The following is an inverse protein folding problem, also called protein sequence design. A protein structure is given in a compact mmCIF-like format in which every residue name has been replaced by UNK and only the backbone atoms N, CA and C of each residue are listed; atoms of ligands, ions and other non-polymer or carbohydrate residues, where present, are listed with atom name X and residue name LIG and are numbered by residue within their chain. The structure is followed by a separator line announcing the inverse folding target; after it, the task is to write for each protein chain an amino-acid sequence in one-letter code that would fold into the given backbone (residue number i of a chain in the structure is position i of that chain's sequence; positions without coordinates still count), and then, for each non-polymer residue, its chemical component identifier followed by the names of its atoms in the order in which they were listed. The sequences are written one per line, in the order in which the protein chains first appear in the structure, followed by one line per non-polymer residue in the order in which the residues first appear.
data_IF_256062010484
#
_entry.id   IF_256062010484
#
_cell.length_a   1.000
_cell.length_b   1.000
_cell.length_c   1.000
_cell.angle_alpha   90.00
_cell.angle_beta   90.00
_cell.angle_gamma   90.00
#
_symmetry.space_group_name_H-M   'P 1'
#
loop_
_entity.id
_entity.type
_entity.pdbx_description
1 polymer ?
#
# COMPACT_ATOMS: atom_id res chain seq x y z
N UNK A 1 3.30 -5.54 -10.81
CA UNK A 1 1.61 -4.23 -11.74
C UNK A 1 2.02 -2.88 -12.06
N UNK A 2 2.73 -3.02 -13.25
CA UNK A 2 3.12 -2.09 -13.88
C UNK A 2 1.63 -0.60 -13.86
N UNK A 3 0.49 -1.30 -14.84
CA UNK A 3 -0.50 -0.73 -15.26
C UNK A 3 -0.95 -0.42 -14.08
N UNK A 4 -0.94 -0.29 -12.77
CA UNK A 4 -1.80 0.09 -12.08
C UNK A 4 -0.99 1.29 -11.42
N UNK A 5 0.20 1.34 -11.62
CA UNK A 5 1.23 2.69 -11.80
C UNK A 5 1.09 3.37 -12.06
N UNK A 6 1.02 3.27 -13.54
CA UNK A 6 0.62 3.76 -14.68
C UNK A 6 -0.16 5.14 -14.67
N UNK A 7 -1.46 4.41 -14.08
CA UNK A 7 -2.59 4.94 -13.55
C UNK A 7 -2.51 6.32 -12.98
N UNK A 8 -1.59 5.86 -11.96
CA UNK A 8 -1.30 7.11 -11.08
C UNK A 8 -0.21 8.65 -11.77
N UNK A 9 0.76 7.58 -12.71
CA UNK A 9 1.47 8.43 -13.45
C UNK A 9 0.84 9.54 -14.85
N UNK A 10 -0.45 9.25 -15.38
CA UNK A 10 -0.93 9.66 -16.09
C UNK A 10 -1.70 10.69 -15.63
N UNK A 11 -2.51 10.31 -14.15
CA UNK A 11 -2.87 11.88 -13.69
C UNK A 11 -1.80 12.57 -13.34
N UNK A 12 -0.38 12.46 -12.80
CA UNK A 12 0.13 13.43 -12.66
C UNK A 12 1.04 14.32 -13.23
N UNK A 13 0.70 13.64 -14.95
CA UNK A 13 1.52 14.35 -15.62
C UNK A 13 0.35 15.14 -16.24
N UNK A 14 -0.75 14.74 -16.46
CA UNK A 14 -2.30 16.07 -16.83
C UNK A 14 -1.94 17.03 -15.75
N UNK A 15 -1.53 16.87 -14.82
CA UNK A 15 -1.71 17.91 -14.10
C UNK A 15 0.14 18.79 -14.47
N UNK A 16 0.38 18.83 -15.61
CA UNK A 16 1.24 19.85 -16.42
C UNK A 16 2.61 20.18 -15.78
N UNK A 17 2.28 19.48 -14.72
CA UNK A 17 4.34 19.80 -13.98
C UNK A 17 5.26 18.68 -14.58
N UNK A 18 6.59 19.09 -14.21
CA UNK A 18 7.69 18.08 -14.94
C UNK A 18 7.36 16.88 -14.11
N UNK A 19 7.54 15.84 -14.60
CA UNK A 19 7.27 14.24 -13.71
C UNK A 19 8.80 13.57 -14.20
N UNK A 20 9.04 12.58 -13.42
CA UNK A 20 10.23 11.56 -14.09
C UNK A 20 10.21 9.82 -13.35
N UNK A 21 9.09 9.49 -14.30
CA UNK A 21 9.41 7.93 -13.58
C UNK A 21 10.65 7.15 -13.35
N UNK A 22 10.32 6.80 -12.32
CA UNK A 22 11.34 5.70 -11.74
C UNK A 22 10.75 4.67 -11.70
N UNK A 23 11.34 3.15 -12.40
CA UNK A 23 10.55 2.06 -12.06
C UNK A 23 11.37 1.19 -11.49
N UNK A 24 11.10 1.56 -10.26
CA UNK A 24 11.88 0.46 -9.66
C UNK A 24 11.47 -1.23 -9.98
N UNK A 25 12.52 -1.78 -9.04
CA UNK A 25 12.10 -3.66 -8.93
C UNK A 25 12.94 -4.03 -10.39
N UNK A 26 14.07 -3.57 -10.91
CA UNK A 26 14.35 -3.76 -12.02
C UNK A 26 15.51 -4.99 -11.71
N UNK A 27 15.82 -5.61 -10.69
CA UNK A 27 16.64 -6.37 -10.18
C UNK A 27 15.54 -7.63 -10.44
N UNK A 28 14.73 -7.95 -10.20
CA UNK A 28 13.66 -8.89 -10.45
C UNK A 28 13.17 -8.62 -12.25
N UNK A 29 12.85 -7.91 -12.77
CA UNK A 29 12.60 -7.44 -14.13
C UNK A 29 13.98 -8.64 -14.67
N UNK A 30 14.80 -8.42 -14.57
CA UNK A 30 15.89 -9.19 -15.36
C UNK A 30 16.59 -10.38 -14.76
N UNK A 31 15.95 -10.73 -13.10
CA UNK A 31 16.00 -12.12 -12.81
C UNK A 31 14.77 -12.81 -13.50
N UNK A 32 13.73 -12.31 -13.52
CA UNK A 32 12.34 -13.18 -14.17
C UNK A 32 12.52 -13.08 -16.08
N UNK A 33 13.65 -12.46 -16.46
CA UNK A 33 13.89 -12.56 -17.89
C UNK A 33 12.77 -11.56 -18.64
N UNK A 34 12.38 -10.47 -18.05
CA UNK A 34 11.29 -9.64 -19.14
C UNK A 34 12.54 -8.59 -19.10
N UNK A 35 11.39 -7.83 -20.50
CA UNK A 35 12.47 -6.46 -20.48
C UNK A 35 11.45 -5.69 -20.65
N UNK A 36 11.64 -4.51 -20.09
CA UNK A 36 11.01 -2.69 -20.13
C UNK A 36 11.86 -2.22 -21.13
N UNK A 37 10.97 -1.15 -22.07
CA UNK A 37 12.02 -0.72 -22.98
C UNK A 37 11.76 0.83 -22.73
N UNK A 38 12.34 1.61 -21.38
CA UNK A 38 12.15 2.67 -20.86
C UNK A 38 12.02 3.87 -22.10
N UNK A 39 13.08 3.95 -23.58
CA UNK A 39 12.69 4.72 -23.96
C UNK A 39 11.76 4.83 -25.04
N UNK A 40 10.56 3.80 -25.31
CA UNK A 40 9.58 3.89 -25.28
C UNK A 40 8.59 3.95 -24.60
N UNK A 41 8.34 3.88 -23.39
CA UNK A 41 7.39 4.23 -22.23
C UNK A 41 7.98 5.71 -21.74
N UNK A 42 8.93 6.12 -22.04
CA UNK A 42 9.31 8.06 -21.96
C UNK A 42 8.57 8.64 -22.79
N UNK A 43 8.43 8.08 -24.47
CA UNK A 43 8.11 8.40 -25.78
C UNK A 43 6.36 8.87 -25.76
N UNK A 44 6.11 7.56 -25.07
CA UNK A 44 4.61 7.23 -24.80
C UNK A 44 4.00 8.04 -24.26
N UNK A 45 4.54 8.12 -23.00
CA UNK A 45 4.13 9.03 -21.63
C UNK A 45 4.47 10.56 -21.35
N UNK A 46 5.49 10.65 -22.33
CA UNK A 46 5.66 12.11 -22.39
C UNK A 46 6.73 12.40 -21.33
N UNK A 47 7.39 11.75 -20.44
CA UNK A 47 7.80 11.95 -19.28
C UNK A 47 9.37 10.93 -19.36
N UNK A 48 10.18 11.79 -18.87
CA UNK A 48 11.72 11.02 -18.66
C UNK A 48 11.54 9.77 -17.69
N UNK A 49 11.96 8.54 -18.20
CA UNK A 49 12.47 7.37 -17.48
C UNK A 49 13.39 6.59 -17.16
N UNK A 50 13.27 6.05 -15.33
CA UNK A 50 14.56 5.74 -15.81
C UNK A 50 14.57 4.29 -14.75
N UNK A 51 15.36 3.46 -15.20
CA UNK A 51 15.45 2.14 -14.09
C UNK A 51 16.21 2.48 -12.63
N UNK A 52 15.71 1.70 -11.53
CA UNK A 52 16.20 1.82 -9.97
C UNK A 52 15.82 0.16 -9.29
N UNK A 53 16.82 -0.10 -8.68
CA UNK A 53 16.21 -0.85 -7.75
C UNK A 53 16.44 -0.16 -6.04
N UNK A 54 15.32 -0.05 -5.53
CA UNK A 54 15.77 0.52 -4.41
C UNK A 54 16.66 -0.35 -2.74
N UNK A 55 16.35 -1.57 -3.60
CA UNK A 55 16.22 -2.82 -2.78
C UNK A 55 17.98 -2.66 -2.66
N UNK A 56 18.79 -2.48 -3.77
CA UNK A 56 20.11 -2.48 -3.91
C UNK A 56 20.85 -1.28 -4.15
N UNK A 57 20.10 -0.37 -3.57
CA UNK A 57 20.31 1.17 -3.82
C UNK A 57 21.01 1.17 -5.46
N UNK A 58 20.43 1.11 -6.41
CA UNK A 58 21.36 1.35 -7.14
C UNK A 58 20.18 2.17 -8.21
N UNK A 59 20.77 3.27 -8.77
CA UNK A 59 20.29 4.45 -9.73
C UNK A 59 18.99 5.18 -8.94
N UNK A 60 19.37 5.74 -7.86
CA UNK A 60 18.34 6.04 -6.59
C UNK A 60 18.75 7.53 -6.76
N UNK A 61 20.14 7.64 -7.07
CA UNK A 61 20.77 9.30 -6.83
C UNK A 61 20.48 9.96 -8.05
N UNK A 62 20.77 9.12 -9.42
CA UNK A 62 20.52 9.41 -10.62
C UNK A 62 18.65 10.08 -11.21
N UNK A 63 17.94 8.72 -10.59
CA UNK A 63 16.73 9.28 -10.03
C UNK A 63 16.39 10.80 -9.50
N UNK A 64 16.80 11.34 -8.47
CA UNK A 64 16.82 12.24 -7.54
C UNK A 64 17.44 13.73 -8.45
N UNK A 65 18.84 13.59 -9.28
CA UNK A 65 19.43 14.01 -10.16
C UNK A 65 18.47 14.61 -11.10
N UNK A 66 18.12 13.42 -12.02
CA UNK A 66 16.78 13.88 -12.85
C UNK A 66 15.27 14.55 -12.34
N UNK A 67 15.23 14.55 -11.66
CA UNK A 67 13.99 15.04 -11.15
C UNK A 67 14.31 15.84 -10.61
N UNK A 68 15.47 16.97 -10.26
CA UNK A 68 15.48 18.28 -10.09
C UNK A 68 16.63 19.02 -11.24
N UNK A 69 16.54 18.15 -12.16
CA UNK A 69 16.98 18.79 -13.34
C UNK A 69 15.81 19.33 -14.22
N UNK A 70 14.49 18.21 -14.30
CA UNK A 70 13.32 18.51 -14.41
C UNK A 70 12.63 19.19 -14.07
N UNK A 71 12.52 19.29 -12.53
CA UNK A 71 11.87 20.66 -12.20
C UNK A 71 12.82 21.72 -12.40
N UNK A 72 14.07 22.15 -12.42
CA UNK A 72 14.84 23.08 -12.96
C UNK A 72 14.43 23.90 -14.45
N UNK A 73 14.30 22.94 -15.18
CA UNK A 73 13.28 23.12 -16.72
C UNK A 73 12.08 23.68 -16.63
N UNK A 74 11.48 23.40 -15.51
CA UNK A 74 10.13 23.94 -15.17
C UNK A 74 9.08 23.81 -16.22
N UNK A 75 9.74 22.95 -17.69
CA UNK A 75 8.41 22.59 -18.65
C UNK A 75 8.03 21.27 -18.22
N UNK A 76 6.64 20.87 -18.40
CA UNK A 76 6.11 19.50 -18.69
C UNK A 76 6.42 19.22 -20.03
N UNK A 77 6.47 17.72 -19.97
CA UNK A 77 6.54 17.01 -21.34
C UNK A 77 5.23 17.56 -22.06
N UNK A 78 5.62 16.65 -23.41
CA UNK A 78 3.99 16.90 -24.15
C UNK A 78 3.39 15.93 -23.42
N UNK A 79 1.94 16.89 -23.57
CA UNK A 79 0.68 15.59 -22.71
C UNK A 79 0.49 14.45 -23.80
N UNK A 80 0.53 13.30 -23.30
CA UNK A 80 0.15 12.29 -24.09
C UNK A 80 -1.47 12.06 -24.44
N UNK A 81 -1.79 11.82 -25.32
CA UNK A 81 -3.17 11.36 -25.96
C UNK A 81 -3.93 10.28 -25.51
N UNK A 82 -4.12 10.61 -24.31
CA UNK A 82 -4.64 9.39 -23.48
C UNK A 82 -6.27 9.54 -23.56
N UNK A 83 -7.56 10.26 -24.08
CA UNK A 83 -8.69 10.16 -24.49
C UNK A 83 -8.76 9.82 -25.91
N UNK A 84 -9.96 9.96 -26.56
CA UNK A 84 -10.47 9.36 -27.56
C UNK A 84 -11.36 10.02 -28.48
N UNK A 85 -12.01 9.47 -29.18
CA UNK A 85 -13.45 10.13 -29.91
C UNK A 85 -14.38 10.99 -29.29
N UNK A 86 -15.30 11.02 -29.11
CA UNK A 86 -16.36 12.12 -28.70
C UNK A 86 -15.58 12.37 -27.20
N UNK A 87 -15.11 11.46 -26.08
CA UNK A 87 -14.42 11.78 -24.59
C UNK A 87 -13.37 12.99 -25.18
N UNK A 88 -12.75 13.00 -25.73
CA UNK A 88 -11.21 14.22 -26.28
C UNK A 88 -12.02 15.15 -27.06
N UNK A 89 -13.19 15.50 -27.34
CA UNK A 89 -13.71 16.52 -28.01
C UNK A 89 -14.50 16.91 -27.24
N UNK A 90 -15.56 16.32 -26.13
CA UNK A 90 -15.97 16.77 -24.83
C UNK A 90 -14.93 17.35 -23.97
N UNK A 91 -13.89 16.94 -23.75
CA UNK A 91 -12.80 17.44 -22.87
C UNK A 91 -12.61 18.43 -23.49
N UNK A 92 -12.27 18.82 -24.49
CA UNK A 92 -11.45 19.96 -25.33
C UNK A 92 -12.87 21.08 -25.26
N UNK A 93 -14.14 20.99 -25.58
CA UNK A 93 -14.95 21.99 -25.55
C UNK A 93 -15.17 22.24 -23.98
N UNK A 94 -14.71 21.55 -22.66
CA UNK A 94 -14.95 22.16 -21.65
C UNK A 94 -13.32 23.19 -20.99
N UNK A 95 -12.62 22.34 -21.47
CA UNK A 95 -11.43 23.39 -21.36
C UNK A 95 -11.22 24.69 -21.99
N UNK A 96 -12.27 25.24 -23.18
CA UNK A 96 -12.15 25.87 -23.94
C UNK A 96 -13.26 26.92 -23.42
N UNK A 97 -14.39 26.05 -22.60
CA UNK A 97 -15.38 26.80 -21.84
C UNK A 97 -14.86 27.36 -20.27
N UNK A 98 -13.75 26.75 -19.74
CA UNK A 98 -13.03 27.26 -18.67
C UNK A 98 -11.40 28.13 -18.65
N UNK A 99 -11.44 28.22 -19.93
CA UNK A 99 -10.23 28.58 -20.33
C UNK A 99 -10.09 30.52 -19.60
N UNK A 100 -8.95 30.83 -19.39
CA UNK A 100 -9.09 31.82 -18.41
C UNK A 100 -9.31 32.24 -17.10
N UNK A 101 -9.87 30.90 -16.68
CA UNK A 101 -10.74 31.04 -15.35
C UNK A 101 -9.58 29.79 -14.74
N UNK A 102 -8.79 29.15 -14.92
CA UNK A 102 -8.04 29.01 -14.29
C UNK A 102 -6.36 29.07 -15.01
N UNK A 103 -5.18 28.09 -14.40
CA UNK A 103 -3.68 28.41 -14.74
C UNK A 103 -3.76 27.57 -16.06
N UNK A 104 -3.21 28.07 -16.95
CA UNK A 104 -3.36 26.98 -18.08
C UNK A 104 -2.70 25.62 -18.13
N UNK A 105 -1.64 25.95 -17.18
CA UNK A 105 -0.89 24.89 -16.77
C UNK A 105 -1.67 23.59 -16.20
N UNK A 106 -2.91 23.69 -15.65
CA UNK A 106 -3.90 23.22 -14.98
C UNK A 106 -5.31 22.84 -15.83
N UNK A 107 -5.22 23.53 -16.81
CA UNK A 107 -6.27 23.44 -17.83
C UNK A 107 -7.00 21.83 -18.21
N UNK A 108 -6.04 21.35 -18.29
CA UNK A 108 -6.28 20.01 -19.04
C UNK A 108 -6.93 18.80 -17.51
N UNK A 109 -6.30 19.27 -16.66
CA UNK A 109 -6.50 18.72 -15.15
C UNK A 109 -8.12 18.91 -15.17
N UNK A 110 -8.23 20.36 -14.85
CA UNK A 110 -9.20 20.79 -14.48
C UNK A 110 -10.79 19.98 -15.84
N UNK A 111 -10.82 20.39 -16.58
CA UNK A 111 -11.41 19.61 -17.99
C UNK A 111 -11.73 18.28 -17.42
N UNK A 112 -11.00 17.38 -17.38
CA UNK A 112 -11.35 16.00 -16.99
C UNK A 112 -11.83 15.96 -15.54
N UNK A 113 -11.60 16.45 -14.84
CA UNK A 113 -12.16 16.58 -13.55
C UNK A 113 -13.56 17.05 -13.58
N UNK A 114 -13.80 17.98 -14.58
CA UNK A 114 -15.09 18.67 -14.62
C UNK A 114 -15.90 17.79 -15.52
N UNK A 115 -15.50 16.87 -16.34
CA UNK A 115 -16.02 15.56 -17.02
C UNK A 115 -16.53 14.26 -16.16
N UNK A 116 -15.56 14.09 -15.28
CA UNK A 116 -16.25 13.45 -13.97
C UNK A 116 -17.01 13.85 -13.08
N UNK A 117 -17.08 14.90 -13.19
CA UNK A 117 -18.29 16.20 -12.38
C UNK A 117 -18.26 15.82 -10.90
N UNK A 118 -16.57 15.46 -11.25
CA UNK A 118 -16.13 16.38 -9.28
C UNK A 118 -16.64 17.19 -8.54
N UNK A 119 -17.58 17.01 -7.54
CA UNK A 119 -18.23 18.26 -6.73
C UNK A 119 -17.25 19.34 -6.39
N UNK A 120 -16.38 18.70 -5.62
CA UNK A 120 -14.98 19.64 -5.28
C UNK A 120 -14.49 20.49 -6.30
N UNK A 121 -14.04 20.02 -7.64
CA UNK A 121 -13.73 21.02 -8.49
C UNK A 121 -14.88 22.12 -9.17
N UNK A 122 -15.89 21.75 -9.11
CA UNK A 122 -17.66 22.37 -9.57
C UNK A 122 -17.76 23.28 -8.20
N UNK A 123 -17.30 22.94 -7.34
CA UNK A 123 -17.63 24.15 -6.27
C UNK A 123 -15.98 25.10 -5.84
N UNK A 124 -15.03 24.75 -5.88
CA UNK A 124 -13.81 25.65 -6.19
C UNK A 124 -13.83 26.43 -7.60
N UNK A 125 -14.45 26.21 -8.33
CA UNK A 125 -14.57 26.91 -9.88
C UNK A 125 -15.61 27.87 -9.80
N UNK A 126 -16.55 27.79 -9.18
CA UNK A 126 -17.78 28.41 -8.63
C UNK A 126 -18.50 29.30 -10.40
N UNK A 127 -18.84 28.03 -11.07
CA UNK A 127 -18.82 27.78 -12.58
C UNK A 127 -20.68 28.58 -12.22
N UNK A 128 -21.24 29.06 -13.29
CA UNK A 128 -22.52 29.48 -13.51
C UNK A 128 -23.55 28.33 -13.80
N UNK A 129 -24.47 28.67 -13.35
CA UNK A 129 -25.52 27.40 -13.84
C UNK A 129 -25.96 27.07 -15.17
N UNK A 130 -25.93 28.19 -16.03
CA UNK A 130 -25.91 27.97 -17.30
C UNK A 130 -24.77 27.39 -18.23
N UNK A 131 -23.53 27.50 -17.58
CA UNK A 131 -22.44 26.74 -17.90
C UNK A 131 -22.00 25.36 -17.50
N UNK A 132 -22.02 24.60 -16.37
CA UNK A 132 -22.80 23.75 -15.60
C UNK A 132 -23.85 22.71 -16.45
N UNK A 133 -25.29 23.17 -17.08
CA UNK A 133 -26.04 22.72 -17.62
C UNK A 133 -25.62 22.36 -19.44
N UNK A 134 -24.60 23.22 -19.21
CA UNK A 134 -24.06 23.24 -20.97
C UNK A 134 -23.16 22.12 -21.01
N UNK A 135 -22.02 22.14 -19.94
CA UNK A 135 -20.88 20.85 -20.34
C UNK A 135 -21.71 19.62 -19.58
N UNK A 136 -22.66 19.73 -18.70
CA UNK A 136 -23.49 18.57 -18.62
C UNK A 136 -24.27 17.69 -19.75
N UNK A 137 -24.68 18.67 -20.56
CA UNK A 137 -24.84 17.65 -21.83
C UNK A 137 -24.03 17.25 -22.81
N UNK A 138 -23.07 17.93 -23.21
CA UNK A 138 -21.86 17.29 -23.83
C UNK A 138 -21.29 16.13 -23.40
N UNK A 139 -21.20 16.17 -21.62
CA UNK A 139 -21.12 14.86 -21.05
C UNK A 139 -22.03 13.55 -20.97
N UNK A 140 -23.40 14.11 -20.67
CA UNK A 140 -24.35 13.04 -21.07
C UNK A 140 -24.63 12.41 -22.70
N UNK A 141 -24.22 13.05 -23.46
CA UNK A 141 -24.21 13.07 -25.19
C UNK A 141 -23.33 11.88 -24.63
N UNK A 142 -21.82 12.01 -24.17
CA UNK A 142 -20.64 10.63 -24.28
C UNK A 142 -21.42 9.64 -23.54
N UNK A 143 -21.91 10.14 -22.15
CA UNK A 143 -22.58 8.64 -21.36
C UNK A 143 -23.28 7.96 -22.09
N UNK A 144 -24.34 8.80 -22.91
CA UNK A 144 -24.93 7.75 -23.93
C UNK A 144 -24.84 7.07 -25.48
N UNK A 145 -23.63 7.52 -25.64
CA UNK A 145 -22.94 7.21 -26.63
C UNK A 145 -21.91 5.59 -26.17
N UNK A 146 -21.29 5.65 -24.75
CA UNK A 146 -20.30 4.80 -24.46
C UNK A 146 -21.18 3.83 -23.47
N UNK A 147 -22.83 4.26 -23.11
CA UNK A 147 -23.37 3.41 -22.43
C UNK A 147 -22.84 3.23 -20.83
N UNK A 148 -22.10 4.18 -20.07
CA UNK A 148 -21.31 4.06 -19.28
C UNK A 148 -21.47 5.58 -18.42
N UNK A 149 -21.11 5.58 -17.32
CA UNK A 149 -21.09 6.70 -16.58
C UNK A 149 -19.87 7.29 -16.83
N UNK A 150 -19.41 8.82 -16.49
CA UNK A 150 -18.65 9.28 -17.16
C UNK A 150 -17.17 9.18 -16.18
N UNK A 151 -16.86 8.83 -14.75
CA UNK A 151 -16.32 8.19 -13.95
C UNK A 151 -15.30 6.66 -14.92
N UNK A 152 -15.72 6.13 -15.52
CA UNK A 152 -15.83 4.75 -15.46
C UNK A 152 -15.41 5.04 -17.15
N UNK A 153 -15.88 6.06 -17.98
CA UNK A 153 -15.72 5.94 -19.33
C UNK A 153 -14.25 6.13 -19.20
N UNK A 154 -13.79 7.98 -18.66
CA UNK A 154 -12.39 7.99 -17.84
C UNK A 154 -11.65 7.50 -17.57
N UNK A 155 -12.15 6.17 -16.53
CA UNK A 155 -11.15 5.04 -16.44
C UNK A 155 -11.22 4.09 -17.34
N UNK A 156 -11.88 3.62 -18.29
CA UNK A 156 -11.58 2.96 -19.05
C UNK A 156 -10.92 3.12 -20.20
N UNK A 157 -10.86 4.31 -20.44
CA UNK A 157 -10.18 4.93 -21.31
C UNK A 157 -8.43 4.96 -20.92
N UNK A 158 -8.13 5.21 -19.90
CA UNK A 158 -6.98 5.35 -19.65
C UNK A 158 -6.45 4.16 -19.25
N UNK A 159 -6.96 3.40 -18.70
CA UNK A 159 -6.85 1.52 -18.85
C UNK A 159 -6.20 0.93 -20.26
N UNK A 160 -7.45 1.11 -21.33
CA UNK A 160 -7.22 1.23 -22.91
C UNK A 160 -5.77 1.88 -23.20
N UNK A 161 -5.19 2.95 -23.04
CA UNK A 161 -4.26 3.72 -23.24
C UNK A 161 -2.97 3.14 -22.57
N UNK A 162 -2.98 2.97 -20.99
CA UNK A 162 -1.93 2.07 -20.15
C UNK A 162 -1.54 0.84 -21.07
N UNK A 163 -2.66 0.05 -21.40
CA UNK A 163 -2.45 -1.47 -21.79
C UNK A 163 -2.04 -1.05 -23.41
N UNK A 164 -2.41 -0.66 -24.12
CA UNK A 164 -1.27 -0.45 -24.99
C UNK A 164 0.04 0.15 -25.23
N UNK A 165 0.28 1.13 -24.28
CA UNK A 165 1.58 1.54 -23.87
C UNK A 165 2.12 0.44 -23.09
N UNK A 166 1.89 -0.39 -22.35
CA UNK A 166 2.42 -1.80 -21.81
C UNK A 166 2.87 -2.41 -22.59
N UNK A 167 1.95 -2.94 -23.58
CA UNK A 167 1.46 -3.93 -24.43
C UNK A 167 3.10 -3.86 -26.08
N UNK A 168 3.67 -2.46 -25.83
CA UNK A 168 4.28 -1.48 -26.82
C UNK A 168 6.07 -1.44 -26.07
N UNK A 169 6.26 -1.19 -24.46
CA UNK A 169 7.25 -1.25 -23.80
C UNK A 169 7.36 -2.53 -23.25
N UNK A 170 6.76 -2.95 -22.85
CA UNK A 170 7.04 -4.38 -21.70
C UNK A 170 6.99 -5.50 -22.59
N UNK A 171 7.84 -6.45 -22.48
CA UNK A 171 8.09 -8.13 -22.92
C UNK A 171 8.09 -8.75 -22.38
N UNK A 172 7.16 -9.73 -21.71
CA UNK A 172 7.32 -10.27 -21.00
C UNK A 172 7.71 -11.80 -21.64
N UNK A 173 8.74 -12.77 -20.58
CA UNK A 173 8.67 -13.58 -21.25
C UNK A 173 7.81 -14.88 -21.09
N UNK A 174 7.81 -15.51 -21.89
CA UNK A 174 6.90 -16.42 -21.68
C UNK A 174 7.53 -17.34 -20.49
N UNK A 175 6.49 -17.18 -19.69
CA UNK A 175 6.86 -18.61 -18.53
C UNK A 175 7.24 -19.71 -18.53
N UNK A 176 8.09 -20.36 -19.19
CA UNK A 176 8.45 -21.84 -19.13
C UNK A 176 8.11 -22.23 -17.75
N UNK A 177 7.06 -23.19 -17.68
CA UNK A 177 6.23 -24.19 -15.95
C UNK A 177 6.71 -24.22 -15.09
N UNK A 178 8.39 -24.03 -15.18
CA UNK A 178 9.00 -23.60 -13.80
C UNK A 178 8.36 -22.95 -12.89
N UNK A 179 7.17 -23.34 -11.99
CA UNK A 179 6.67 -22.75 -11.24
C UNK A 179 7.96 -22.73 -10.02
N UNK A 180 7.96 -21.34 -9.20
CA UNK A 180 9.02 -21.16 -8.41
C UNK A 180 8.30 -21.70 -7.20
N UNK A 181 9.46 -22.20 -6.43
CA UNK A 181 9.86 -22.36 -4.91
C UNK A 181 8.70 -22.04 -4.52
N UNK A 182 7.74 -20.98 -4.45
CA UNK A 182 7.20 -19.96 -3.97
C UNK A 182 5.62 -20.59 -4.63
N UNK A 183 5.79 -20.32 -5.77
CA UNK A 183 4.47 -20.65 -6.17
C UNK A 183 4.10 -22.27 -5.68
N UNK A 184 4.87 -23.34 -5.85
CA UNK A 184 4.84 -24.56 -5.58
C UNK A 184 4.03 -24.66 -3.53
N UNK A 185 4.57 -23.51 -3.46
CA UNK A 185 4.33 -23.62 -1.72
C UNK A 185 2.93 -23.38 -1.81
N UNK A 186 2.45 -21.91 -2.58
CA UNK A 186 1.61 -21.55 -2.38
C UNK A 186 0.31 -21.93 -2.90
N UNK A 187 0.72 -22.94 -4.11
CA UNK A 187 -0.69 -24.00 -4.62
C UNK A 187 -0.52 -25.20 -3.44
N UNK A 188 0.32 -25.65 -2.93
CA UNK A 188 -0.16 -26.36 -1.95
C UNK A 188 -0.60 -26.02 -0.50
N UNK A 189 -0.64 -24.89 -0.01
CA UNK A 189 -0.93 -23.73 0.93
C UNK A 189 -2.59 -23.87 0.96
N UNK A 190 -2.86 -23.04 -0.76
CA UNK A 190 -3.97 -23.01 -0.74
C UNK A 190 -4.70 -23.57 -1.60
N UNK A 191 -4.57 -24.92 -1.66
CA UNK A 191 -5.02 -26.15 -2.27
C UNK A 191 -6.54 -26.17 -1.23
N UNK A 192 -7.38 -26.20 -1.92
CA UNK A 192 -8.83 -26.40 -1.66
C UNK A 192 -9.20 -27.58 -0.54
N UNK A 193 -8.38 -28.35 -0.99
CA UNK A 193 -8.91 -29.90 0.06
C UNK A 193 -8.09 -29.52 1.14
N UNK A 194 -6.46 -29.42 0.77
CA UNK A 194 -5.64 -29.25 1.66
C UNK A 194 -5.00 -28.11 2.76
N UNK A 195 -5.63 -27.51 2.57
CA UNK A 195 -5.98 -25.85 2.96
C UNK A 195 -6.44 -25.79 4.79
N UNK A 196 -7.25 -26.67 4.78
CA UNK A 196 -7.89 -27.02 6.21
C UNK A 196 -7.65 -28.06 6.62
N UNK A 197 -6.93 -29.30 6.75
CA UNK A 197 -5.94 -30.05 7.07
C UNK A 197 -4.65 -28.82 7.43
N UNK A 198 -3.98 -28.35 6.56
CA UNK A 198 -2.99 -27.65 6.67
C UNK A 198 -3.18 -26.39 7.79
N UNK A 199 -4.15 -25.93 8.30
CA UNK A 199 -4.72 -24.57 8.74
C UNK A 199 -4.96 -25.55 10.32
N UNK A 200 -5.92 -26.47 10.57
CA UNK A 200 -5.62 -27.25 11.68
C UNK A 200 -4.21 -27.78 12.01
N UNK A 201 -3.47 -28.35 11.46
CA UNK A 201 -2.15 -28.51 11.82
C UNK A 201 -0.74 -27.42 12.60
N UNK A 202 -1.36 -26.11 11.63
CA UNK A 202 -0.53 -24.77 11.81
C UNK A 202 -1.10 -24.45 13.17
N UNK A 203 -2.74 -24.67 13.53
CA UNK A 203 -3.19 -23.93 14.64
C UNK A 203 -2.85 -24.80 15.81
N UNK A 204 -2.98 -26.52 15.32
CA UNK A 204 -2.06 -26.94 16.60
C UNK A 204 -0.94 -26.66 17.19
N UNK A 205 -0.04 -26.22 15.88
CA UNK A 205 1.36 -26.28 16.17
C UNK A 205 1.56 -24.98 17.53
N UNK A 206 0.57 -23.74 16.87
CA UNK A 206 0.65 -22.62 17.69
C UNK A 206 0.51 -22.62 19.15
N UNK A 207 -0.70 -23.33 19.25
CA UNK A 207 -1.43 -24.07 20.67
C UNK A 207 -0.24 -24.47 21.35
N UNK A 208 0.70 -25.34 20.93
CA UNK A 208 1.63 -26.25 21.53
C UNK A 208 2.42 -25.74 21.90
N UNK A 209 2.91 -24.49 21.01
CA UNK A 209 4.09 -23.47 21.31
C UNK A 209 4.20 -22.63 22.63
N UNK A 210 2.45 -22.47 22.46
CA UNK A 210 2.33 -21.30 23.36
C UNK A 210 1.65 -21.67 24.60
N UNK A 211 0.89 -22.73 24.74
CA UNK A 211 -0.01 -23.43 25.66
C UNK A 211 0.92 -24.59 25.92
N UNK A 212 1.35 -25.34 25.33
CA UNK A 212 1.76 -26.88 25.78
C UNK A 212 2.57 -27.41 26.92
N UNK A 213 3.17 -28.30 26.94
CA UNK A 213 4.38 -28.55 28.20
C UNK A 213 5.25 -27.66 28.09
N UNK A 214 5.81 -27.18 28.89
CA UNK A 214 6.41 -26.27 29.27
C UNK A 214 8.07 -26.69 28.85
N UNK A 215 8.49 -26.24 28.14
CA UNK A 215 10.54 -26.46 27.75
C UNK A 215 10.82 -27.10 28.92
N UNK A 216 10.99 -26.72 30.24
CA UNK A 216 11.26 -27.17 30.96
C UNK A 216 10.95 -28.51 31.07
N UNK A 217 9.95 -28.90 31.43
CA UNK A 217 8.93 -30.09 31.29
C UNK A 217 9.55 -31.43 30.23
N UNK A 218 10.64 -30.86 29.36
CA UNK A 218 10.86 -31.26 27.95
C UNK A 218 9.26 -31.66 27.27
N UNK A 219 8.43 -30.68 26.90
CA UNK A 219 7.24 -30.23 26.09
C UNK A 219 7.76 -29.17 25.33
N UNK A 220 7.18 -29.01 24.09
CA UNK A 220 7.56 -27.58 23.31
C UNK A 220 7.14 -26.27 23.60
N UNK A 221 6.24 -25.78 24.56
CA UNK A 221 6.00 -25.15 25.02
C UNK A 221 6.57 -23.60 25.67
N UNK A 222 6.96 -23.20 24.91
CA UNK A 222 7.79 -22.17 25.04
C UNK A 222 6.73 -20.66 25.95
N UNK A 223 5.52 -20.31 25.92
CA UNK A 223 4.70 -19.53 26.23
C UNK A 223 4.42 -19.90 27.37
N UNK A 224 3.95 -21.07 28.20
CA UNK A 224 4.05 -21.70 29.08
C UNK A 224 5.19 -21.82 29.85
N UNK A 225 6.35 -22.39 29.45
CA UNK A 225 7.73 -22.00 30.03
C UNK A 225 8.02 -20.55 30.57
N UNK A 226 7.84 -19.26 29.76
CA UNK A 226 7.77 -18.27 30.38
C UNK A 226 7.07 -17.94 31.03
N UNK A 227 5.83 -18.25 30.95
CA UNK A 227 4.46 -17.68 31.94
C UNK A 227 4.94 -18.56 33.27
N UNK A 228 5.22 -19.44 33.66
CA UNK A 228 5.83 -20.27 34.99
C UNK A 228 7.60 -19.65 35.75
N UNK A 229 8.08 -19.30 34.20
CA UNK A 229 9.26 -18.52 35.01
C UNK A 229 8.89 -16.88 35.34
N UNK A 230 8.00 -16.81 35.32
CA UNK A 230 7.10 -15.18 35.34
C UNK A 230 6.32 -15.20 37.02
N UNK A 231 5.71 -16.03 37.03
CA UNK A 231 4.96 -16.12 38.32
C UNK A 231 5.78 -17.20 39.30
N UNK A 232 6.79 -18.29 38.46
CA UNK A 232 7.39 -18.72 40.05
C UNK A 232 8.68 -17.63 40.83
N UNK A 233 9.31 -17.59 39.77
CA UNK A 233 10.82 -16.70 40.00
C UNK A 233 10.36 -14.90 39.73
N UNK A 234 9.81 -14.33 38.94
CA UNK A 234 9.59 -12.78 38.89
C UNK A 234 8.86 -12.64 40.07
N UNK A 235 7.56 -13.09 39.99
CA UNK A 235 6.72 -12.67 41.31
C UNK A 235 6.55 -13.46 42.24
N UNK A 236 6.85 -14.84 42.57
CA UNK A 236 6.51 -15.62 43.44
C UNK A 236 8.15 -15.51 44.50
N UNK A 237 9.41 -15.08 43.86
CA UNK A 237 10.38 -14.80 44.43
C UNK A 237 11.22 -13.48 44.47
N UNK A 238 11.33 -12.98 43.11
CA UNK A 238 12.12 -11.52 43.08
C UNK A 238 11.32 -10.50 43.60
N UNK A 239 10.27 -10.05 43.31
CA UNK A 239 9.16 -9.27 43.76
C UNK A 239 9.19 -8.82 45.02
N UNK A 240 8.45 -10.31 45.58
CA UNK A 240 7.86 -10.50 47.13
C UNK A 240 9.06 -10.09 48.00
N UNK A 241 10.20 -10.51 47.68
CA UNK A 241 11.42 -10.65 48.88
C UNK A 241 12.16 -9.24 48.91
N UNK A 242 11.78 -8.37 47.68
CA UNK A 242 12.74 -6.57 47.17
C UNK A 242 11.56 -6.31 47.87
N UNK A 243 10.03 -6.06 48.01
CA UNK A 243 9.33 -4.95 48.49
C UNK A 243 8.93 -6.11 49.43
N UNK A 244 8.87 -6.86 49.87
CA UNK A 244 9.13 -7.31 51.45
C UNK A 244 10.18 -6.69 52.38
N UNK A 245 10.91 -6.92 52.03
CA UNK A 245 12.45 -6.17 52.72
C UNK A 245 12.32 -4.80 52.86
N UNK A 246 11.65 -4.06 52.27
CA UNK A 246 11.72 -2.72 51.73
C UNK A 246 10.60 -2.48 52.95
N UNK A 247 9.54 -3.05 52.95
CA UNK A 247 8.15 -2.83 53.52
C UNK A 247 8.45 -2.95 55.55
N UNK A 248 9.42 -4.22 55.24
CA UNK A 248 9.84 -4.19 56.93
C UNK A 248 10.97 -3.12 57.08
N UNK A 249 11.63 -2.60 56.61
CA UNK A 249 12.61 -1.72 56.93
C UNK A 249 11.92 0.03 57.50
N UNK A 250 10.71 -0.26 56.95
CA UNK A 250 10.07 1.07 56.99
C UNK A 250 8.96 0.78 58.08
N UNK A 251 9.22 -0.32 58.54
CA UNK A 251 8.22 -0.65 59.95
C UNK A 251 7.15 -0.56 59.68
N UNK A 252 6.38 -1.07 58.59
CA UNK A 252 4.87 -0.98 57.74
C UNK A 252 3.94 -1.69 58.64
N UNK A 253 2.87 -1.17 58.92
CA UNK A 253 2.04 -2.23 59.94
C UNK A 253 1.67 -3.68 59.18
N UNK A 254 1.40 -4.68 60.00
CA UNK A 254 1.03 -6.06 58.94
C UNK A 254 -0.19 -6.52 58.62
N UNK A 255 -1.62 -5.38 58.60
CA UNK A 255 -2.79 -5.89 58.23
C UNK A 255 -2.11 -4.46 56.85
N UNK A 256 -1.14 -3.71 56.39
CA UNK A 256 -0.88 -2.74 55.27
C UNK A 256 0.15 -3.31 54.55
N UNK A 257 1.19 -4.16 55.46
CA UNK A 257 1.92 -5.68 54.44
C UNK A 257 1.11 -6.28 53.76
N UNK A 258 -0.09 -6.98 54.26
CA UNK A 258 -0.49 -7.92 54.03
C UNK A 258 -1.61 -7.57 52.77
N UNK A 259 -2.20 -6.21 53.06
CA UNK A 259 -3.21 -5.91 51.72
C UNK A 259 -2.16 -5.29 50.40
N UNK A 260 -0.62 -5.09 50.71
CA UNK A 260 0.39 -4.81 49.33
C UNK A 260 0.44 -5.75 48.77
N UNK A 261 1.21 -7.02 50.11
CA UNK A 261 1.68 -8.42 49.62
C UNK A 261 0.93 -9.40 48.50
N UNK A 262 -0.41 -9.34 49.72
CA UNK A 262 -1.56 -10.35 48.97
C UNK A 262 -2.80 -9.90 48.41
N UNK A 263 -2.62 -8.84 48.11
CA UNK A 263 -3.69 -7.93 47.44
C UNK A 263 -2.89 -7.69 45.94
N UNK A 264 -1.97 -6.08 46.46
CA UNK A 264 -1.56 -5.79 44.93
C UNK A 264 -0.65 -6.72 43.98
N UNK A 265 0.47 -7.12 45.16
CA UNK A 265 1.32 -7.91 44.15
C UNK A 265 0.89 -9.09 43.86
N UNK A 266 0.23 -9.83 44.60
CA UNK A 266 0.03 -11.53 44.01
C UNK A 266 -1.17 -11.04 42.99
N UNK A 267 -1.81 -9.78 43.03
CA UNK A 267 -3.24 -9.64 41.64
C UNK A 267 -2.30 -9.13 40.39
N UNK A 268 -1.46 -8.30 40.50
CA UNK A 268 -0.67 -7.59 39.77
C UNK A 268 0.67 -9.05 38.89
N UNK A 269 0.48 -9.47 39.82
CA UNK A 269 1.53 -10.80 39.70
C UNK A 269 0.64 -11.98 38.72
N UNK A 270 -0.98 -11.92 38.96
CA UNK A 270 -1.59 -12.89 38.43
C UNK A 270 -1.85 -12.35 36.94
N UNK A 271 -2.03 -10.93 37.04
CA UNK A 271 -2.58 -10.50 35.77
C UNK A 271 -1.03 -10.23 34.25
N UNK A 272 -0.05 -10.13 35.08
CA UNK A 272 0.66 -10.25 33.80
C UNK A 272 1.28 -11.69 33.94
N UNK A 273 1.74 -12.29 34.59
CA UNK A 273 1.56 -13.74 34.73
C UNK A 273 1.39 -14.44 33.35
N UNK A 274 0.21 -14.07 32.43
CA UNK A 274 -0.48 -14.10 31.48
C UNK A 274 0.22 -13.44 30.54
N UNK A 275 0.90 -12.67 30.86
CA UNK A 275 1.21 -11.72 29.45
C UNK A 275 2.72 -12.73 28.35
N UNK A 276 3.59 -13.34 28.96
CA UNK A 276 4.36 -14.32 28.01
C UNK A 276 3.81 -15.31 27.38
N UNK A 277 2.31 -15.92 27.57
CA UNK A 277 1.77 -16.99 26.72
C UNK A 277 0.95 -15.95 25.68
N UNK A 278 0.54 -14.99 26.56
CA UNK A 278 -0.13 -14.47 25.16
C UNK A 278 0.79 -13.82 24.00
N UNK A 279 1.90 -13.07 23.97
CA UNK A 279 2.87 -12.57 23.56
C UNK A 279 3.31 -13.64 22.57
N UNK A 280 3.43 -15.04 23.34
CA UNK A 280 4.26 -16.13 22.22
C UNK A 280 2.89 -16.48 21.11
N UNK A 281 1.58 -16.43 21.34
CA UNK A 281 0.10 -16.79 20.75
C UNK A 281 0.16 -15.59 19.70
N UNK A 282 0.37 -14.33 20.02
CA UNK A 282 0.17 -13.13 18.76
C UNK A 282 1.75 -13.37 17.82
N UNK A 283 3.01 -13.66 18.22
CA UNK A 283 4.05 -13.42 17.39
C UNK A 283 4.22 -14.60 16.75
#
# INVERSE_FOLDING_TARGET
NIERNLYLTTQLIELGIPVVMAVNMIDLVRKNGDKIDLKKLSNELGCEAIEISALKNEGSDKAAELAVAAAKKGKAGELPHVFTGSVEHAIAHIEESIQGKVDDRFLRWYAVKLFERDDKVQAELNLSKELLDHLDAHIADCEKEMDDDAESIITNQRYAYINGVVNKAVKKKPRTENLTASDKIDQFVTNRILALPIFAAIMWLMYAISMGTSVADGGIGIGTFATDWTNDVLFGEIVPNALGGLLESIGVAGWLYGLIMDGIVAGVGAVLGFVPQMLVLFF
#
